data_IF_978003306506
#
_entry.id   IF_978003306506
#
_cell.length_a   1.000
_cell.length_b   1.000
_cell.length_c   1.000
_cell.angle_alpha   90.00
_cell.angle_beta   90.00
_cell.angle_gamma   90.00
#
_symmetry.space_group_name_H-M   'P 1'
#
loop_
_entity.id
_entity.type
_entity.pdbx_description
1 polymer ?
#
# COMPACT_ATOMS: atom_id res chain seq x y z
N UNK A 1 0.51 0.40 -2.98
CA UNK A 1 -0.04 0.08 -1.45
C UNK A 1 1.28 -0.32 -0.82
N UNK A 2 1.95 -1.11 -1.08
CA UNK A 2 3.12 -2.09 -0.08
C UNK A 2 3.67 -0.93 0.36
N UNK A 3 4.50 -0.48 -0.92
CA UNK A 3 5.34 0.96 -0.40
C UNK A 3 4.83 2.02 0.78
N UNK A 4 3.08 2.34 0.96
CA UNK A 4 2.43 3.08 1.90
C UNK A 4 2.95 2.24 2.91
N UNK A 5 2.38 0.84 3.44
CA UNK A 5 2.74 -0.20 4.47
C UNK A 5 4.11 0.22 4.88
N UNK A 6 5.23 -0.08 4.08
CA UNK A 6 6.58 -0.24 4.34
C UNK A 6 6.94 1.09 4.99
N UNK A 7 6.22 1.86 4.86
CA UNK A 7 6.70 3.71 5.51
C UNK A 7 5.61 3.81 6.56
N UNK A 8 4.58 3.08 6.55
CA UNK A 8 4.14 3.11 7.70
C UNK A 8 4.75 2.50 8.84
N UNK A 9 5.42 1.45 8.67
CA UNK A 9 6.01 0.76 9.28
C UNK A 9 7.31 1.41 9.86
N UNK A 10 8.14 2.06 8.96
CA UNK A 10 8.92 2.81 9.12
C UNK A 10 8.53 4.00 9.64
N UNK A 11 7.64 4.06 10.43
CA UNK A 11 6.75 5.73 10.78
C UNK A 11 6.16 6.23 10.79
N UNK A 12 6.11 6.43 9.37
CA UNK A 12 5.79 7.71 8.21
C UNK A 12 4.23 7.04 7.66
N UNK A 13 3.19 7.93 8.82
CA UNK A 13 1.94 7.50 9.02
C UNK A 13 0.88 6.65 9.61
N UNK A 14 -0.20 6.66 9.54
CA UNK A 14 -1.21 6.22 10.43
C UNK A 14 -2.19 4.94 9.82
N UNK A 15 -1.76 4.83 8.54
CA UNK A 15 -2.79 3.85 7.69
C UNK A 15 -2.73 2.18 8.35
N UNK A 16 -3.77 1.79 8.84
CA UNK A 16 -4.16 0.57 9.77
C UNK A 16 -3.47 -0.23 8.39
N UNK A 17 -3.20 -1.77 9.18
CA UNK A 17 -3.05 -3.34 8.10
C UNK A 17 -4.59 -3.36 8.08
N UNK A 18 -6.02 -2.91 8.36
CA UNK A 18 -7.00 -3.06 8.11
C UNK A 18 -7.41 -2.14 7.46
N UNK A 19 -7.14 -0.96 7.27
CA UNK A 19 -7.25 0.23 6.05
C UNK A 19 -6.93 -0.46 4.78
N UNK A 20 -5.43 -1.10 5.22
CA UNK A 20 -4.40 -1.30 3.59
C UNK A 20 -5.13 -2.72 2.98
N UNK A 21 -5.96 -3.24 4.01
CA UNK A 21 -6.03 -4.59 3.49
C UNK A 21 -7.80 -4.19 2.68
N UNK A 22 -8.46 -3.21 3.49
CA UNK A 22 -9.36 -3.27 2.43
C UNK A 22 -9.67 -2.58 1.34
N UNK A 23 -8.71 -1.80 1.19
CA UNK A 23 -8.58 -1.10 -0.06
C UNK A 23 -7.91 -1.91 -1.04
N UNK A 24 -6.73 -2.74 -1.08
CA UNK A 24 -6.43 -4.00 -1.96
C UNK A 24 -8.30 -4.37 -2.18
N UNK A 25 -8.71 -5.00 -1.11
CA UNK A 25 -10.17 -5.80 -1.57
C UNK A 25 -11.21 -4.90 -2.80
N UNK A 26 -11.03 -3.25 -2.68
CA UNK A 26 -11.81 -2.93 -3.13
C UNK A 26 -11.42 -2.79 -4.43
N UNK A 27 -9.76 -2.22 -4.97
CA UNK A 27 -9.19 -2.52 -5.66
C UNK A 27 -9.55 -3.69 -6.56
N UNK A 28 -9.69 -4.49 -6.14
CA UNK A 28 -9.62 -6.17 -6.75
C UNK A 28 -11.04 -6.30 -7.18
N UNK A 29 -12.08 -5.90 -6.04
CA UNK A 29 -13.69 -5.54 -6.82
C UNK A 29 -13.73 -4.97 -7.98
N UNK A 30 -13.05 -3.62 -7.97
CA UNK A 30 -13.60 -3.01 -8.67
C UNK A 30 -12.49 -3.61 -10.79
N UNK A 31 -11.74 -3.67 -10.41
CA UNK A 31 -11.05 -5.08 -11.09
C UNK A 31 -11.95 -5.47 -11.94
N UNK A 32 -12.45 -6.66 -11.10
CA UNK A 32 -13.12 -7.54 -11.14
C UNK A 32 -14.37 -7.03 -12.20
N UNK A 33 -15.54 -6.22 -11.56
CA UNK A 33 -16.43 -5.60 -12.52
C UNK A 33 -15.38 -4.91 -13.45
N UNK A 34 -14.68 -4.09 -13.96
CA UNK A 34 -14.36 -3.37 -15.05
C UNK A 34 -13.87 -4.73 -16.35
N UNK A 35 -13.40 -5.80 -15.41
CA UNK A 35 -13.08 -7.03 -16.70
C UNK A 35 -14.26 -7.85 -17.06
N UNK A 36 -15.57 -7.88 -16.24
CA UNK A 36 -16.60 -8.06 -16.71
C UNK A 36 -17.89 -7.45 -17.13
N UNK A 37 -17.81 -5.88 -17.29
CA UNK A 37 -18.88 -4.83 -17.63
C UNK A 37 -18.68 -4.18 -18.27
N UNK A 38 -17.15 -4.04 -18.57
CA UNK A 38 -16.47 -2.62 -19.36
C UNK A 38 -16.82 -1.70 -18.68
N UNK A 39 -16.41 -1.39 -17.19
CA UNK A 39 -16.88 -0.27 -16.20
C UNK A 39 -15.79 -0.10 -15.20
N UNK A 40 -14.69 1.03 -15.72
CA UNK A 40 -13.83 0.85 -14.84
C UNK A 40 -13.52 2.39 -13.87
N UNK A 41 -14.22 2.12 -12.75
CA UNK A 41 -14.27 3.14 -11.87
C UNK A 41 -14.55 2.76 -10.47
N UNK A 42 -14.21 3.30 -9.33
CA UNK A 42 -14.88 3.06 -7.90
C UNK A 42 -16.06 3.47 -7.51
N UNK A 43 -16.97 2.93 -6.45
CA UNK A 43 -18.16 3.81 -6.06
C UNK A 43 -17.88 4.35 -5.05
N UNK A 44 -18.73 5.44 -4.78
CA UNK A 44 -18.71 5.97 -4.19
C UNK A 44 -18.22 5.97 -2.92
N UNK A 45 -18.27 4.67 -1.87
CA UNK A 45 -17.73 4.53 -0.70
C UNK A 45 -16.45 3.99 -0.68
N UNK A 46 -16.35 2.86 -1.70
CA UNK A 46 -15.09 2.77 -2.33
C UNK A 46 -13.82 3.48 -2.23
N UNK A 47 -14.13 4.72 -3.59
CA UNK A 47 -13.31 5.68 -3.01
C UNK A 47 -12.65 6.60 -2.11
N UNK A 48 -13.97 6.99 -1.12
CA UNK A 48 -13.57 7.47 0.41
C UNK A 48 -12.62 6.50 0.98
N UNK A 49 -12.74 4.86 1.05
CA UNK A 49 -11.93 4.35 2.03
C UNK A 49 -10.13 4.13 1.02
N UNK A 50 -9.82 4.20 -0.60
CA UNK A 50 -9.43 3.89 -0.94
C UNK A 50 -8.22 5.71 -1.59
N UNK A 51 -9.18 6.92 -0.88
CA UNK A 51 -8.30 8.26 -0.59
C UNK A 51 -7.64 8.39 0.37
N UNK A 52 -7.75 7.54 1.41
CA UNK A 52 -7.43 7.49 3.01
C UNK A 52 -5.65 6.54 2.55
N UNK A 53 -5.67 5.99 1.67
CA UNK A 53 -4.45 5.20 1.21
C UNK A 53 -3.71 6.53 0.22
N UNK A 54 -4.48 6.72 -0.58
CA UNK A 54 -3.60 7.32 -1.52
C UNK A 54 -3.50 9.14 -0.59
N UNK A 55 -4.05 9.54 -0.14
CA UNK A 55 -3.57 10.48 1.20
C UNK A 55 -2.59 10.09 1.93
N UNK A 56 -2.48 8.97 2.82
CA UNK A 56 -1.36 8.79 3.61
C UNK A 56 -0.08 8.73 2.02
N UNK A 57 0.20 8.09 1.72
CA UNK A 57 1.44 8.30 0.62
C UNK A 57 1.46 9.59 0.07
N UNK A 58 0.38 10.48 0.08
CA UNK A 58 0.80 12.04 -0.16
C UNK A 58 1.34 12.58 1.13
N UNK A 59 1.26 12.08 2.08
CA UNK A 59 1.51 12.43 3.45
C UNK A 59 3.12 12.57 3.67
N UNK A 60 3.44 11.26 3.44
CA UNK A 60 4.64 10.26 3.31
C UNK A 60 5.39 10.85 2.30
N UNK A 61 5.07 11.01 1.21
CA UNK A 61 6.11 11.45 0.12
C UNK A 61 6.75 13.29 0.65
N UNK A 62 5.92 14.02 1.44
CA UNK A 62 6.31 15.64 1.98
C UNK A 62 7.03 15.16 3.03
N UNK A 63 7.21 14.05 3.60
CA UNK A 63 7.99 14.08 4.86
C UNK A 63 8.98 12.55 5.12
N UNK A 64 9.13 11.67 4.13
CA UNK A 64 9.85 10.58 5.12
C UNK A 64 10.90 11.04 4.15
N UNK A 65 12.35 10.54 4.76
CA UNK A 65 13.36 11.11 4.51
C UNK A 65 13.45 10.15 3.62
N UNK A 66 14.38 10.88 2.33
CA UNK A 66 14.55 10.07 0.80
C UNK A 66 15.16 8.76 1.37
N UNK A 67 16.32 8.55 2.27
CA UNK A 67 16.64 7.51 2.78
C UNK A 67 15.59 6.05 2.98
N UNK A 68 14.60 6.74 3.57
CA UNK A 68 13.12 5.92 3.96
C UNK A 68 12.41 5.34 2.57
N UNK A 69 12.14 6.22 1.76
CA UNK A 69 11.67 6.16 0.47
C UNK A 69 12.73 4.82 -0.21
N UNK A 70 13.90 5.18 -0.23
CA UNK A 70 14.69 3.85 -1.06
C UNK A 70 14.72 2.70 -0.49
N UNK A 71 14.54 2.52 0.78
CA UNK A 71 15.04 1.75 1.63
C UNK A 71 13.66 0.85 1.28
N UNK A 72 12.57 1.66 1.58
CA UNK A 72 11.02 0.84 1.11
C UNK A 72 11.08 0.26 -0.68
N UNK A 73 11.80 1.07 -1.71
CA UNK A 73 11.58 0.76 -2.82
C UNK A 73 12.10 -1.01 -2.93
N UNK A 74 13.79 -0.90 -2.45
CA UNK A 74 14.58 -2.08 -2.08
C UNK A 74 13.85 -3.07 -1.72
N UNK A 75 12.34 -3.44 -0.36
CA UNK A 75 11.69 -4.01 0.09
C UNK A 75 10.95 -4.16 -0.50
N UNK A 76 10.40 -3.18 -1.93
CA UNK A 76 9.57 -3.87 -2.43
C UNK A 76 10.31 -4.55 -3.60
N UNK A 77 11.26 -4.15 -4.24
CA UNK A 77 11.83 -5.17 -5.40
C UNK A 77 11.95 -6.80 -4.94
N UNK A 78 12.88 -6.70 -3.35
CA UNK A 78 12.83 -8.11 -3.00
C UNK A 78 11.23 -9.13 -3.02
N UNK A 79 10.52 -8.17 -2.65
CA UNK A 79 9.31 -8.97 -2.71
C UNK A 79 8.76 -9.26 -3.97
N UNK A 80 8.85 -8.52 -5.54
CA UNK A 80 8.54 -8.65 -6.45
C UNK A 80 9.15 -9.71 -7.38
N UNK A 81 10.55 -10.18 -6.59
CA UNK A 81 11.37 -11.06 -6.96
C UNK A 81 11.08 -12.77 -6.40
N UNK A 82 10.32 -12.97 -5.37
CA UNK A 82 9.79 -13.90 -4.48
C UNK A 82 10.25 -13.69 -2.94
N UNK A 83 10.77 -13.12 -3.14
CA UNK A 83 10.82 -13.07 -0.63
C UNK A 83 10.27 -12.56 -0.12
N UNK A 84 9.67 -13.64 0.81
CA UNK A 84 9.12 -13.40 1.73
C UNK A 84 8.87 -12.03 2.63
N UNK A 85 7.91 -11.53 3.01
CA UNK A 85 8.12 -10.56 4.42
C UNK A 85 8.54 -11.06 5.44
N UNK A 86 8.67 -12.23 5.85
CA UNK A 86 8.35 -12.95 6.90
C UNK A 86 10.16 -12.96 7.19
N UNK A 87 11.31 -13.22 6.19
CA UNK A 87 12.31 -13.29 6.25
C UNK A 87 13.01 -11.72 7.07
N UNK A 88 12.36 -10.79 6.77
CA UNK A 88 12.99 -9.39 7.12
C UNK A 88 12.18 -8.70 8.33
N UNK A 89 11.40 -9.48 9.14
CA UNK A 89 11.50 -9.64 10.33
C UNK A 89 12.11 -9.73 11.84
N UNK A 90 12.43 -11.51 11.46
CA UNK A 90 13.24 -11.98 11.99
C UNK A 90 14.86 -11.58 11.83
N UNK A 91 15.13 -10.52 11.36
CA UNK A 91 16.81 -9.95 11.47
C UNK A 91 16.96 -8.71 12.29
N UNK A 92 15.95 -8.78 13.30
CA UNK A 92 16.30 -7.47 14.18
C UNK A 92 15.18 -8.63 15.76
N UNK A 93 15.92 -9.32 16.04
CA UNK A 93 15.60 -9.70 17.74
C UNK A 93 17.40 -10.08 18.08
#
# INVERSE_FOLDING_TARGET
MIVTGLLVEAGYGDATFEEMKEAESILFAAFNRGRHSNVWSLEEEEFRHFATIVTTYDYQMRRAPLAAIIDAGHRLERFRVGESFDQMAYRRA
#
